data_IF_247287006792
#
_entry.id   IF_247287006792
#
_cell.length_a   1.000
_cell.length_b   1.000
_cell.length_c   1.000
_cell.angle_alpha   90.00
_cell.angle_beta   90.00
_cell.angle_gamma   90.00
#
_symmetry.space_group_name_H-M   'P 1'
#
loop_
_entity.id
_entity.type
_entity.pdbx_description
1 polymer ?
#
# COMPACT_ATOMS: atom_id res chain seq x y z
N UNK A 1 -59.18 22.01 -39.00
CA UNK A 1 -58.49 23.21 -39.21
C UNK A 1 -57.45 23.88 -38.27
N UNK A 2 -56.50 23.57 -38.54
CA UNK A 2 -56.41 24.97 -39.33
C UNK A 2 -55.22 25.55 -37.98
N UNK A 3 -54.08 25.74 -37.40
CA UNK A 3 -53.07 26.18 -38.04
C UNK A 3 -52.11 26.01 -36.60
N UNK A 4 -50.77 25.54 -37.47
CA UNK A 4 -49.40 26.31 -38.06
C UNK A 4 -48.78 27.54 -37.38
N UNK A 5 -47.76 27.14 -37.18
CA UNK A 5 -46.51 28.14 -37.05
C UNK A 5 -45.49 28.61 -36.20
N UNK A 6 -44.33 28.45 -35.87
CA UNK A 6 -43.21 28.58 -36.87
C UNK A 6 -42.01 29.04 -35.48
N UNK A 7 -40.79 28.37 -35.69
CA UNK A 7 -39.86 28.47 -36.03
C UNK A 7 -39.22 29.80 -35.95
N UNK A 8 -37.86 29.59 -35.32
CA UNK A 8 -37.01 31.09 -34.90
C UNK A 8 -35.34 30.11 -34.67
N UNK A 9 -34.61 29.91 -36.12
CA UNK A 9 -33.32 29.45 -35.31
C UNK A 9 -32.51 30.85 -35.40
N UNK A 10 -31.74 30.85 -34.61
CA UNK A 10 -30.33 31.56 -34.75
C UNK A 10 -29.10 31.07 -34.31
N UNK A 11 -28.29 30.72 -34.87
CA UNK A 11 -26.84 30.70 -35.57
C UNK A 11 -26.14 32.01 -35.66
N UNK A 12 -24.94 31.94 -35.44
CA UNK A 12 -23.98 33.12 -35.95
C UNK A 12 -23.62 33.79 -34.56
N UNK A 13 -21.43 33.32 -33.91
CA UNK A 13 -20.79 33.84 -34.25
C UNK A 13 -19.31 32.95 -34.18
N UNK A 14 -19.14 32.42 -35.02
CA UNK A 14 -17.88 32.78 -35.96
C UNK A 14 -16.81 33.57 -35.23
N UNK A 15 -15.75 33.32 -34.46
CA UNK A 15 -14.57 33.94 -34.70
C UNK A 15 -13.32 33.60 -34.73
N UNK A 16 -12.71 33.39 -35.82
CA UNK A 16 -11.29 33.11 -36.04
C UNK A 16 -10.31 34.22 -35.99
N UNK A 17 -9.63 33.87 -35.00
CA UNK A 17 -8.58 34.77 -34.72
C UNK A 17 -7.09 34.09 -35.38
N UNK A 18 -6.58 34.44 -35.88
CA UNK A 18 -5.28 33.98 -36.65
C UNK A 18 -3.81 33.76 -35.33
N UNK A 19 -2.96 33.34 -36.13
CA UNK A 19 -1.37 33.34 -36.40
C UNK A 19 -0.71 33.93 -35.55
N UNK A 20 0.43 33.49 -34.73
CA UNK A 20 1.51 33.80 -34.98
C UNK A 20 2.69 32.56 -34.57
N UNK A 21 3.48 32.00 -35.52
CA UNK A 21 4.59 31.47 -35.74
C UNK A 21 5.43 32.11 -35.14
N UNK A 22 6.60 31.36 -34.17
CA UNK A 22 8.05 31.77 -34.43
C UNK A 22 8.49 30.55 -33.96
N UNK A 23 9.30 30.33 -35.20
CA UNK A 23 10.65 29.51 -35.17
C UNK A 23 11.78 30.05 -34.22
N UNK A 24 12.43 29.23 -33.61
CA UNK A 24 13.71 29.55 -33.00
C UNK A 24 14.80 28.39 -33.09
N UNK A 25 14.73 27.66 -34.18
CA UNK A 25 16.43 26.98 -34.14
C UNK A 25 17.54 27.50 -33.59
N UNK A 26 18.13 27.02 -32.37
CA UNK A 26 19.42 27.00 -32.54
C UNK A 26 19.62 25.78 -32.50
N UNK A 27 20.56 25.48 -33.42
CA UNK A 27 22.00 24.41 -33.56
C UNK A 27 23.19 25.41 -32.98
N UNK A 28 23.68 24.54 -32.18
CA UNK A 28 24.77 24.81 -31.83
C UNK A 28 25.93 23.13 -31.91
N UNK A 29 26.40 23.04 -33.23
CA UNK A 29 27.55 22.17 -33.68
C UNK A 29 28.81 22.64 -32.44
N UNK A 30 29.67 22.21 -31.74
CA UNK A 30 30.86 22.12 -31.31
C UNK A 30 31.50 20.49 -31.99
N UNK A 31 31.89 21.14 -32.99
CA UNK A 31 33.30 20.42 -33.18
C UNK A 31 34.28 20.61 -31.98
N UNK A 32 35.10 19.40 -32.01
CA UNK A 32 36.39 19.07 -31.24
C UNK A 32 37.08 18.14 -32.01
N UNK A 33 38.23 18.28 -32.27
CA UNK A 33 39.19 17.98 -32.81
C UNK A 33 39.97 16.55 -32.09
N UNK A 34 40.20 15.71 -32.90
CA UNK A 34 41.09 14.33 -33.08
C UNK A 34 42.56 15.40 -32.53
N UNK A 35 43.09 15.16 -31.25
CA UNK A 35 44.93 15.33 -31.48
C UNK A 35 45.38 13.91 -31.13
N UNK A 36 46.01 13.32 -32.01
CA UNK A 36 47.01 12.04 -32.47
C UNK A 36 48.02 13.03 -31.85
N UNK A 37 48.89 12.46 -31.12
CA UNK A 37 50.38 12.28 -30.66
C UNK A 37 50.50 10.84 -29.74
N UNK A 38 51.26 10.20 -29.88
CA UNK A 38 52.63 10.02 -30.51
C UNK A 38 53.36 8.94 -29.42
N UNK A 39 54.30 7.58 -30.17
CA UNK A 39 54.79 6.58 -30.17
C UNK A 39 55.81 7.11 -28.87
N UNK A 40 56.16 6.59 -27.79
CA UNK A 40 57.78 6.06 -27.57
C UNK A 40 58.22 5.24 -26.96
N UNK A 41 59.15 4.38 -28.20
CA UNK A 41 59.37 3.15 -27.59
C UNK A 41 60.40 3.34 -26.41
N UNK A 42 60.52 2.60 -25.76
CA UNK A 42 61.98 2.58 -24.75
C UNK A 42 62.59 1.03 -24.50
N UNK A 43 62.72 0.31 -25.20
CA UNK A 43 64.40 -0.06 -25.34
C UNK A 43 64.07 -0.82 -24.18
N UNK A 44 64.81 -2.47 -23.86
CA UNK A 44 65.28 -3.25 -23.33
C UNK A 44 66.31 -2.85 -22.86
N UNK A 45 66.91 -3.40 -21.66
CA UNK A 45 68.27 -3.42 -21.26
C UNK A 45 67.95 -4.69 -20.12
N UNK A 46 69.10 -5.86 -20.78
CA UNK A 46 69.38 -7.09 -19.72
C UNK A 46 70.44 -6.39 -18.67
N UNK A 47 70.40 -7.24 -17.64
CA UNK A 47 71.40 -7.26 -16.72
C UNK A 47 71.25 -8.57 -15.97
N UNK A 48 72.18 -9.00 -16.17
CA UNK A 48 72.53 -10.15 -15.94
C UNK A 48 72.36 -11.01 -14.19
N UNK A 49 72.53 -12.70 -14.37
CA UNK A 49 72.43 -13.23 -13.24
C UNK A 49 73.89 -12.68 -12.09
N UNK A 50 73.47 -12.46 -11.09
CA UNK A 50 74.31 -13.65 -10.05
C UNK A 50 73.38 -14.21 -9.31
N UNK A 51 74.09 -15.24 -8.36
CA UNK A 51 73.68 -16.30 -7.90
C UNK A 51 74.02 -16.22 -6.74
N UNK A 52 73.20 -16.36 -5.21
CA UNK A 52 74.00 -16.35 -3.91
C UNK A 52 72.56 -17.63 -3.46
N UNK A 53 73.85 -18.63 -2.50
CA UNK A 53 73.91 -19.24 -1.84
C UNK A 53 72.59 -19.42 -1.20
N UNK A 54 71.80 -20.76 -0.62
CA UNK A 54 70.96 -21.62 0.04
C UNK A 54 71.30 -21.34 1.44
N UNK A 55 70.85 -20.27 1.87
CA UNK A 55 70.57 -20.43 3.69
C UNK A 55 69.13 -21.12 3.84
N UNK A 56 69.27 -22.23 4.28
CA UNK A 56 68.04 -23.22 4.73
C UNK A 56 67.48 -22.14 6.40
N UNK A 57 66.15 -20.97 6.00
CA UNK A 57 65.81 -20.71 7.47
C UNK A 57 64.28 -21.56 7.55
N UNK A 58 64.37 -22.18 8.55
CA UNK A 58 63.29 -23.03 8.95
C UNK A 58 62.15 -22.04 9.48
N UNK A 59 60.81 -21.08 8.75
CA UNK A 59 60.65 -20.40 9.55
C UNK A 59 59.04 -21.37 9.86
N UNK A 60 59.22 -20.96 10.75
CA UNK A 60 58.11 -21.40 11.86
C UNK A 60 56.81 -20.54 11.28
N UNK A 61 55.83 -20.97 10.73
CA UNK A 61 54.59 -20.61 10.29
C UNK A 61 53.83 -20.05 11.38
N UNK A 62 53.76 -18.83 11.38
CA UNK A 62 52.98 -18.20 12.69
C UNK A 62 51.27 -18.74 12.53
N UNK A 63 50.64 -19.14 13.36
CA UNK A 63 49.03 -19.53 13.23
C UNK A 63 48.21 -18.62 12.87
N UNK A 64 47.74 -18.68 11.72
CA UNK A 64 47.13 -17.39 11.34
C UNK A 64 45.80 -17.77 11.97
N UNK A 65 45.65 -17.75 12.94
CA UNK A 65 44.24 -17.41 14.05
C UNK A 65 43.32 -16.47 12.60
N UNK A 66 42.89 -17.48 11.89
CA UNK A 66 41.48 -17.13 10.73
C UNK A 66 40.71 -15.76 12.04
N UNK A 67 40.59 -14.92 11.92
CA UNK A 67 40.08 -13.81 12.78
C UNK A 67 39.17 -14.00 11.69
N UNK A 68 37.66 -14.43 12.30
CA UNK A 68 36.44 -14.53 11.71
C UNK A 68 35.69 -13.31 11.38
N UNK A 69 35.94 -12.77 10.25
CA UNK A 69 35.62 -11.16 9.69
C UNK A 69 33.83 -11.30 9.73
N UNK A 70 33.79 -10.81 10.83
CA UNK A 70 32.09 -10.51 10.57
C UNK A 70 30.94 -10.84 11.52
N UNK A 71 31.63 -11.53 12.62
CA UNK A 71 30.90 -11.89 13.76
C UNK A 71 30.84 -10.64 14.98
N UNK A 72 29.55 -10.67 15.28
CA UNK A 72 29.14 -9.61 16.09
C UNK A 72 28.85 -10.00 17.36
N UNK A 73 28.78 -9.16 18.75
CA UNK A 73 29.28 -10.23 19.64
C UNK A 73 28.50 -8.84 20.26
N UNK A 74 27.04 -9.34 20.79
CA UNK A 74 26.53 -8.62 21.35
C UNK A 74 25.87 -9.35 22.84
N UNK A 75 26.09 -8.76 24.20
CA UNK A 75 25.83 -9.51 25.10
C UNK A 75 23.85 -9.53 25.41
N UNK A 76 23.44 -10.52 26.23
CA UNK A 76 22.22 -10.36 26.27
C UNK A 76 21.48 -9.17 27.01
N UNK A 77 22.13 -8.35 27.59
CA UNK A 77 21.49 -6.69 27.96
C UNK A 77 21.55 -5.54 26.94
N UNK A 78 22.40 -5.90 25.60
CA UNK A 78 22.47 -5.54 24.73
C UNK A 78 21.31 -5.25 23.91
N UNK A 79 21.28 -6.95 23.83
CA UNK A 79 19.77 -7.26 22.55
C UNK A 79 18.91 -6.97 23.37
N UNK A 80 18.40 -7.22 24.44
CA UNK A 80 17.12 -6.49 25.56
C UNK A 80 17.04 -4.96 24.86
N UNK A 81 18.07 -3.96 25.32
CA UNK A 81 18.21 -2.78 25.26
C UNK A 81 17.93 -2.63 23.88
N UNK A 82 18.63 -3.17 22.76
CA UNK A 82 18.18 -2.50 21.49
C UNK A 82 17.05 -3.07 20.59
N UNK A 83 16.01 -4.04 21.78
CA UNK A 83 15.07 -4.40 21.04
C UNK A 83 14.83 -5.03 20.01
N UNK A 84 15.85 -5.91 19.55
CA UNK A 84 15.88 -6.88 18.79
C UNK A 84 15.40 -7.92 18.92
N UNK A 85 14.70 -8.43 18.01
CA UNK A 85 13.76 -9.77 18.13
C UNK A 85 13.90 -10.77 17.05
N UNK A 86 14.01 -11.92 17.45
CA UNK A 86 14.83 -13.26 16.88
C UNK A 86 13.52 -13.92 16.41
N UNK A 87 13.51 -14.74 15.12
CA UNK A 87 12.64 -15.71 14.74
C UNK A 87 13.21 -16.76 14.24
N UNK A 88 12.99 -17.59 13.80
CA UNK A 88 13.47 -19.05 13.17
C UNK A 88 13.19 -19.42 12.30
N UNK A 89 13.68 -19.70 10.53
CA UNK A 89 13.91 -20.08 9.38
C UNK A 89 12.54 -20.95 9.36
N UNK A 90 11.44 -20.64 8.71
CA UNK A 90 10.93 -22.27 8.75
C UNK A 90 9.96 -22.31 7.22
N UNK A 91 9.60 -23.21 7.09
CA UNK A 91 8.71 -22.77 5.55
C UNK A 91 7.38 -22.03 5.94
N UNK A 92 6.86 -21.35 5.25
CA UNK A 92 5.78 -20.27 4.83
C UNK A 92 4.98 -20.40 3.68
N UNK A 93 3.82 -19.77 3.72
CA UNK A 93 3.24 -18.91 2.36
C UNK A 93 3.83 -17.51 1.84
N UNK A 94 4.15 -16.98 1.00
CA UNK A 94 4.28 -16.18 0.49
C UNK A 94 3.02 -15.83 -0.17
N UNK A 95 2.19 -14.14 0.00
CA UNK A 95 1.57 -13.86 -0.83
C UNK A 95 1.71 -13.16 -2.20
N UNK A 96 1.21 -13.35 -3.48
CA UNK A 96 1.30 -12.96 -5.01
C UNK A 96 0.53 -11.73 -4.68
N UNK A 97 0.85 -10.36 -4.63
CA UNK A 97 -0.14 -9.41 -4.43
C UNK A 97 -0.42 -8.65 -5.44
N UNK A 98 -1.54 -8.32 -5.54
CA UNK A 98 -1.45 -6.64 -6.53
C UNK A 98 -1.73 -5.67 -5.94
N UNK A 99 -0.92 -4.94 -5.62
CA UNK A 99 -1.27 -3.22 -4.84
C UNK A 99 -1.86 -2.53 -5.88
N UNK A 100 -3.28 -2.37 -5.28
CA UNK A 100 -3.87 -0.96 -5.81
C UNK A 100 -4.71 -0.05 -5.01
N UNK A 101 -5.05 1.02 -5.22
CA UNK A 101 -6.05 2.19 -4.78
C UNK A 101 -7.07 1.94 -5.06
N UNK A 102 -7.68 2.74 -3.74
CA UNK A 102 -9.27 2.43 -3.61
C UNK A 102 -9.88 3.59 -2.62
N UNK A 103 -11.13 4.25 -2.36
CA UNK A 103 -11.95 4.85 -1.52
C UNK A 103 -13.13 3.88 -0.76
N UNK A 104 -13.30 4.32 0.38
CA UNK A 104 -14.22 3.74 1.17
C UNK A 104 -15.03 4.19 0.73
N UNK A 105 -16.45 3.30 0.92
CA UNK A 105 -17.79 3.71 0.15
C UNK A 105 -18.88 3.40 1.33
N UNK A 106 -19.81 3.96 0.99
CA UNK A 106 -21.03 3.55 1.79
C UNK A 106 -21.52 2.33 1.22
N UNK A 107 -21.98 1.07 2.39
CA UNK A 107 -22.68 0.04 2.09
C UNK A 107 -23.56 0.33 2.08
N UNK A 108 -24.61 0.31 0.33
CA UNK A 108 -25.55 0.72 0.39
C UNK A 108 -26.52 -0.06 1.02
N UNK A 109 -26.57 -1.23 1.14
CA UNK A 109 -27.23 -2.29 1.39
C UNK A 109 -27.97 -2.42 2.72
N UNK A 110 -27.07 -1.18 3.29
CA UNK A 110 -27.31 -0.66 5.02
C UNK A 110 -27.66 0.90 5.14
N UNK A 111 -28.26 1.23 4.41
CA UNK A 111 -28.59 2.59 4.04
C UNK A 111 -30.28 2.52 4.14
N UNK A 112 -30.86 3.52 5.08
CA UNK A 112 -32.51 3.43 5.24
C UNK A 112 -32.31 4.96 4.97
N UNK A 113 -33.22 5.32 3.29
CA UNK A 113 -33.71 6.68 3.01
C UNK A 113 -34.89 6.87 4.11
N UNK A 114 -35.43 7.49 4.92
CA UNK A 114 -36.53 7.88 5.80
C UNK A 114 -37.34 8.81 4.82
N UNK A 115 -38.67 8.11 4.51
CA UNK A 115 -39.47 8.62 3.58
C UNK A 115 -41.04 8.47 4.24
N UNK A 116 -42.18 9.64 4.09
CA UNK A 116 -43.12 9.93 4.66
C UNK A 116 -44.13 9.01 3.99
N UNK A 117 -45.00 7.95 4.72
CA UNK A 117 -46.00 7.51 3.91
C UNK A 117 -47.30 8.21 3.46
N UNK A 118 -47.46 9.00 4.06
CA UNK A 118 -48.26 10.33 3.64
C UNK A 118 -48.29 11.57 3.91
N UNK A 119 -48.68 12.06 2.72
CA UNK A 119 -47.92 13.64 2.73
C UNK A 119 -48.66 14.28 4.37
N UNK A 120 -48.17 15.24 4.21
CA UNK A 120 -48.50 16.28 5.76
C UNK A 120 -47.48 16.80 6.49
N UNK A 121 -47.55 17.59 7.31
CA UNK A 121 -46.81 18.46 8.40
C UNK A 121 -45.89 17.60 9.28
N UNK A 122 -44.75 18.07 9.05
CA UNK A 122 -43.93 17.74 10.36
C UNK A 122 -44.22 18.34 11.57
N UNK A 123 -44.27 17.44 12.10
CA UNK A 123 -44.77 17.83 13.80
C UNK A 123 -43.53 17.62 15.25
N UNK A 124 -42.31 16.93 14.65
CA UNK A 124 -41.16 17.15 14.86
C UNK A 124 -40.14 15.98 14.65
N UNK A 125 -39.03 16.60 15.02
CA UNK A 125 -38.20 15.66 14.37
C UNK A 125 -36.99 15.94 15.57
N UNK A 126 -36.78 14.39 15.91
CA UNK A 126 -36.84 13.99 17.51
C UNK A 126 -35.06 13.58 17.65
N UNK A 127 -34.16 13.32 15.97
CA UNK A 127 -32.71 13.31 15.84
C UNK A 127 -32.22 14.27 14.77
N UNK A 128 -31.21 14.50 14.68
CA UNK A 128 -29.99 15.68 14.50
C UNK A 128 -28.51 14.75 13.62
N UNK A 129 -28.13 14.91 12.80
CA UNK A 129 -27.20 14.53 12.18
C UNK A 129 -26.17 14.43 13.37
N UNK A 130 -25.18 13.24 12.72
CA UNK A 130 -24.75 12.66 14.10
C UNK A 130 -25.33 11.58 14.93
N UNK A 131 -26.66 11.67 15.06
CA UNK A 131 -27.01 10.89 16.30
C UNK A 131 -27.05 9.90 15.94
N UNK A 132 -26.97 8.89 16.87
CA UNK A 132 -27.02 7.42 17.08
C UNK A 132 -27.99 6.78 17.22
N UNK A 133 -28.94 5.59 16.24
CA UNK A 133 -30.37 5.53 16.23
C UNK A 133 -30.38 3.59 16.49
N UNK A 134 -31.42 3.37 17.28
CA UNK A 134 -31.46 1.87 17.22
C UNK A 134 -32.95 1.66 16.45
N UNK A 135 -32.98 0.37 16.13
CA UNK A 135 -34.34 0.05 15.19
C UNK A 135 -35.42 0.46 16.11
N UNK A 136 -36.70 0.83 15.70
CA UNK A 136 -37.99 1.38 16.71
C UNK A 136 -37.89 2.41 17.24
N UNK A 137 -36.49 3.20 17.17
CA UNK A 137 -36.36 4.69 17.69
C UNK A 137 -37.34 5.33 16.79
N UNK A 138 -37.99 6.37 17.45
CA UNK A 138 -38.95 7.52 16.86
C UNK A 138 -38.09 8.92 16.08
N UNK A 139 -37.68 8.72 15.00
CA UNK A 139 -37.17 9.89 14.31
C UNK A 139 -38.22 10.95 14.38
N UNK A 140 -39.06 10.73 13.55
CA UNK A 140 -39.70 12.13 13.59
C UNK A 140 -41.33 11.54 13.94
N UNK A 141 -42.03 12.75 13.54
CA UNK A 141 -43.74 12.40 13.92
C UNK A 141 -44.03 13.44 12.37
N UNK A 142 -45.20 13.20 11.66
CA UNK A 142 -46.15 13.50 10.67
C UNK A 142 -47.37 13.65 10.98
N UNK A 143 -48.00 14.83 10.96
CA UNK A 143 -49.43 14.82 10.82
C UNK A 143 -50.15 14.55 9.07
N UNK A 144 -50.50 13.07 9.17
CA UNK A 144 -51.16 13.35 7.53
C UNK A 144 -52.47 14.53 7.60
N UNK A 145 -52.03 15.16 6.28
CA UNK A 145 -53.01 15.83 5.73
C UNK A 145 -54.85 15.56 5.45
N UNK A 146 -54.71 14.56 5.50
CA UNK A 146 -56.06 13.97 4.72
C UNK A 146 -56.86 13.48 6.44
N UNK A 147 -55.99 12.53 6.90
CA UNK A 147 -57.00 12.34 8.35
C UNK A 147 -56.39 13.29 9.39
N UNK A 148 -55.32 14.24 9.65
CA UNK A 148 -55.03 15.02 10.52
C UNK A 148 -54.66 14.74 11.83
N UNK A 149 -54.60 13.21 11.69
CA UNK A 149 -53.78 12.19 12.60
C UNK A 149 -52.47 12.24 12.30
N UNK A 150 -51.30 12.25 13.69
CA UNK A 150 -50.26 12.08 13.94
C UNK A 150 -49.54 10.34 13.58
N UNK A 151 -48.68 10.30 13.01
CA UNK A 151 -48.21 9.06 12.78
C UNK A 151 -46.73 9.37 13.27
N UNK A 152 -45.69 8.60 13.34
CA UNK A 152 -44.38 8.33 13.98
C UNK A 152 -43.73 7.77 12.49
N UNK A 153 -42.80 8.17 11.91
CA UNK A 153 -41.78 7.33 11.54
C UNK A 153 -40.60 6.91 12.24
N UNK A 154 -40.24 5.14 12.34
CA UNK A 154 -39.31 5.15 13.19
C UNK A 154 -37.63 4.36 12.06
N UNK A 155 -36.74 4.46 12.95
CA UNK A 155 -35.86 3.67 12.22
C UNK A 155 -36.19 2.36 12.08
N UNK A 156 -35.25 1.45 11.13
CA UNK A 156 -35.71 0.23 10.69
C UNK A 156 -34.27 -0.06 10.67
N UNK A 157 -33.62 0.45 10.85
CA UNK A 157 -32.33 -0.16 11.14
C UNK A 157 -31.74 0.40 12.16
N UNK A 158 -30.16 0.00 13.02
CA UNK A 158 -29.41 0.70 13.85
C UNK A 158 -28.34 1.63 12.82
N UNK A 159 -27.66 2.65 13.35
CA UNK A 159 -26.86 3.34 12.51
C UNK A 159 -26.65 4.45 13.16
N UNK A 160 -26.18 5.78 12.31
CA UNK A 160 -26.35 7.22 12.90
C UNK A 160 -26.79 7.59 11.55
N UNK A 161 -27.69 9.00 12.08
CA UNK A 161 -28.23 10.06 10.95
C UNK A 161 -27.14 10.66 10.46
N UNK A 162 -27.37 10.81 9.07
CA UNK A 162 -26.52 11.50 7.92
C UNK A 162 -26.51 12.31 7.47
N UNK A 163 -28.31 12.47 6.68
CA UNK A 163 -28.38 13.38 6.11
C UNK A 163 -29.81 13.78 7.12
N UNK A 164 -30.28 14.96 7.18
CA UNK A 164 -31.53 15.59 7.86
C UNK A 164 -32.06 16.67 6.52
N UNK A 165 -32.77 16.35 5.73
CA UNK A 165 -33.47 17.00 4.87
C UNK A 165 -34.95 17.99 5.05
N UNK A 166 -35.33 17.62 6.26
CA UNK A 166 -36.79 18.39 6.79
C UNK A 166 -36.47 19.43 8.04
N UNK A 167 -37.31 19.99 8.65
CA UNK A 167 -37.12 20.58 9.87
C UNK A 167 -38.74 20.64 10.23
N UNK A 168 -39.19 20.90 11.50
CA UNK A 168 -40.31 20.70 12.46
C UNK A 168 -41.41 22.31 11.78
N UNK A 169 -42.73 22.03 11.00
CA UNK A 169 -43.62 22.62 10.46
C UNK A 169 -43.23 22.61 8.66
N UNK A 170 -42.39 22.27 8.06
CA UNK A 170 -42.55 21.61 6.62
C UNK A 170 -43.21 20.86 6.27
N UNK A 171 -43.83 20.75 5.38
CA UNK A 171 -44.10 19.77 4.48
C UNK A 171 -43.69 18.39 4.14
N UNK A 172 -44.10 17.26 4.34
CA UNK A 172 -43.28 16.41 3.72
C UNK A 172 -43.64 16.12 2.03
N UNK A 173 -42.29 15.72 1.72
CA UNK A 173 -41.97 16.02 0.23
C UNK A 173 -41.68 14.18 -0.27
N UNK A 174 -41.79 13.84 -1.34
CA UNK A 174 -41.31 12.70 -1.76
C UNK A 174 -39.47 12.21 -2.10
N UNK A 175 -38.65 13.05 -1.51
CA UNK A 175 -37.70 12.85 -1.31
C UNK A 175 -37.31 12.26 0.05
N UNK A 176 -35.99 11.73 0.55
CA UNK A 176 -36.21 11.53 2.29
C UNK A 176 -36.18 12.40 3.04
N UNK A 177 -36.30 12.50 3.92
CA UNK A 177 -36.79 13.54 4.89
C UNK A 177 -35.05 13.11 6.23
N UNK A 178 -34.90 12.01 6.17
CA UNK A 178 -33.48 12.23 7.26
C UNK A 178 -32.98 10.82 6.29
N UNK A 179 -31.56 10.52 6.64
CA UNK A 179 -30.59 9.53 6.05
C UNK A 179 -30.25 8.71 7.32
N UNK A 180 -30.39 7.41 7.67
CA UNK A 180 -30.04 6.36 8.67
C UNK A 180 -29.03 5.36 7.86
N UNK A 181 -27.72 5.82 8.47
CA UNK A 181 -26.83 4.75 7.68
C UNK A 181 -26.17 3.76 9.10
N UNK A 182 -25.96 2.52 8.89
CA UNK A 182 -25.18 1.19 9.58
C UNK A 182 -23.97 1.15 8.90
N UNK A 183 -22.84 1.88 9.50
CA UNK A 183 -21.19 1.71 9.58
C UNK A 183 -21.03 0.89 9.68
N UNK A 184 -21.32 -0.27 10.52
CA UNK A 184 -20.75 -1.18 11.05
C UNK A 184 -19.57 -2.41 9.89
N UNK A 185 -20.27 -2.20 9.28
CA UNK A 185 -19.57 -2.29 7.92
C UNK A 185 -19.79 -1.79 6.59
N UNK A 186 -18.45 -1.32 5.87
CA UNK A 186 -18.54 -0.56 4.79
C UNK A 186 -17.72 -1.23 3.34
N UNK A 187 -17.88 -0.52 2.03
CA UNK A 187 -17.80 -1.04 0.86
C UNK A 187 -16.49 -0.44 0.91
N UNK A 188 -15.28 -1.10 -0.05
CA UNK A 188 -13.91 -0.68 -0.49
C UNK A 188 -14.49 -0.68 -1.85
N UNK A 189 -14.32 0.32 -2.60
CA UNK A 189 -14.36 0.65 -4.04
C UNK A 189 -12.83 0.71 -4.39
N UNK A 190 -11.97 -0.65 -5.33
CA UNK A 190 -10.88 -0.53 -5.70
C UNK A 190 -10.56 -0.41 -7.54
N UNK A 191 -10.09 0.52 -7.57
CA UNK A 191 -9.52 0.88 -9.18
C UNK A 191 -8.68 -0.04 -9.74
N UNK A 192 -9.02 -0.93 -10.68
CA UNK A 192 -8.46 -2.09 -11.47
C UNK A 192 -7.81 -1.84 -12.61
N UNK A 193 -6.56 -1.60 -13.20
CA UNK A 193 -6.57 -1.49 -14.30
C UNK A 193 -6.97 -2.68 -15.85
N UNK A 194 -6.92 -2.27 -16.92
CA UNK A 194 -7.35 -3.39 -17.78
C UNK A 194 -6.23 -4.34 -17.86
N UNK A 195 -5.17 -3.81 -17.70
CA UNK A 195 -3.68 -4.96 -17.88
C UNK A 195 -3.78 -6.19 -16.59
N UNK A 196 -4.42 -5.39 -15.46
CA UNK A 196 -4.60 -7.00 -14.27
C UNK A 196 -5.72 -6.97 -13.86
N UNK A 197 -6.65 -6.75 -14.78
CA UNK A 197 -8.17 -7.26 -14.65
C UNK A 197 -8.24 -8.88 -14.50
N UNK A 198 -7.51 -9.35 -15.65
CA UNK A 198 -7.40 -10.86 -15.78
C UNK A 198 -7.44 -11.62 -14.86
N UNK A 199 -6.91 -10.80 -13.42
CA UNK A 199 -5.72 -11.63 -12.02
C UNK A 199 -7.17 -11.56 -11.13
N UNK A 200 -8.33 -10.32 -11.00
CA UNK A 200 -8.91 -10.21 -10.07
C UNK A 200 -10.39 -11.28 -10.39
N UNK A 201 -10.82 -12.01 -9.14
CA UNK A 201 -11.68 -12.35 -9.65
C UNK A 201 -12.68 -12.64 -8.18
N UNK A 202 -13.95 -12.69 -7.84
CA UNK A 202 -14.90 -12.71 -6.15
C UNK A 202 -13.92 -13.69 -5.61
N UNK A 203 -14.56 -13.25 -4.73
CA UNK A 203 -13.78 -13.71 -3.14
C UNK A 203 -12.17 -14.22 -2.32
N UNK A 204 -11.51 -12.98 -3.47
CA UNK A 204 -10.13 -12.85 -2.87
C UNK A 204 -10.23 -12.41 -2.25
N UNK A 205 -8.80 -12.33 -1.40
CA UNK A 205 -8.64 -11.62 -0.10
C UNK A 205 -8.02 -10.54 -0.41
N UNK A 206 -8.78 -9.51 0.57
CA UNK A 206 -7.96 -7.57 -0.18
C UNK A 206 -7.48 -7.82 1.56
N UNK A 207 -6.13 -6.93 1.35
CA UNK A 207 -5.86 -6.30 2.43
C UNK A 207 -5.57 -5.18 2.47
N UNK A 208 -6.03 -4.08 3.22
CA UNK A 208 -6.59 -2.88 3.29
C UNK A 208 -5.41 -1.80 4.56
N UNK A 209 -5.22 -0.99 3.49
CA UNK A 209 -4.14 0.10 4.65
C UNK A 209 -5.00 1.44 4.46
N UNK A 210 -5.03 2.06 5.48
CA UNK A 210 -4.80 3.71 5.44
C UNK A 210 -3.64 4.31 4.75
N UNK A 211 -3.69 5.59 4.52
CA UNK A 211 -2.47 5.75 3.87
C UNK A 211 -1.07 6.08 4.95
N UNK A 212 -1.23 6.13 5.96
CA UNK A 212 -0.09 6.12 7.22
C UNK A 212 0.49 5.16 7.38
N UNK A 213 -0.51 3.78 6.79
CA UNK A 213 -0.22 2.60 6.91
C UNK A 213 -0.27 2.08 8.88
N UNK A 214 -1.19 3.21 9.31
CA UNK A 214 -1.40 2.77 10.60
C UNK A 214 -2.46 1.71 11.19
N UNK A 215 -3.28 1.84 10.17
CA UNK A 215 -4.30 0.87 10.51
C UNK A 215 -4.75 -0.30 9.33
N UNK A 216 -5.02 -1.67 9.20
CA UNK A 216 -5.19 -2.36 8.74
C UNK A 216 -6.63 -2.96 8.57
N UNK A 217 -7.18 -3.59 7.46
CA UNK A 217 -8.51 -4.35 7.51
C UNK A 217 -8.24 -5.56 6.90
N UNK A 218 -9.29 -6.36 6.72
CA UNK A 218 -9.15 -7.44 6.03
C UNK A 218 -10.15 -7.55 5.23
N UNK A 219 -10.78 -8.05 4.18
CA UNK A 219 -12.04 -8.18 3.48
C UNK A 219 -12.01 -8.69 2.14
N UNK A 220 -13.29 -9.52 1.77
CA UNK A 220 -13.55 -9.96 0.63
C UNK A 220 -13.63 -9.10 -0.52
N UNK A 221 -13.64 -9.74 -2.02
CA UNK A 221 -14.12 -9.00 -2.91
C UNK A 221 -15.47 -9.81 -3.36
N UNK A 222 -16.00 -8.68 -3.48
CA UNK A 222 -17.96 -8.98 -3.57
C UNK A 222 -18.55 -8.62 -4.75
N UNK A 223 -17.86 -7.91 -5.50
CA UNK A 223 -18.26 -7.19 -6.80
C UNK A 223 -17.56 -6.84 -7.63
N UNK A 224 -17.41 -7.18 -9.35
CA UNK A 224 -16.47 -6.86 -10.18
C UNK A 224 -17.61 -5.68 -10.80
N UNK A 225 -17.06 -4.72 -11.22
CA UNK A 225 -18.26 -4.15 -12.23
C UNK A 225 -17.41 -4.65 -13.98
N UNK A 226 -18.37 -4.77 -14.72
CA UNK A 226 -18.36 -5.37 -15.68
C UNK A 226 -18.19 -4.28 -16.91
N UNK A 227 -17.99 -3.18 -16.61
CA UNK A 227 -17.38 -2.01 -17.58
C UNK A 227 -16.55 -1.17 -16.59
N UNK A 228 -15.66 -0.76 -17.45
CA UNK A 228 -14.49 0.71 -16.78
C UNK A 228 -15.26 1.56 -16.98
N UNK A 229 -14.64 2.35 -15.92
CA UNK A 229 -15.79 3.95 -16.23
C UNK A 229 -14.28 4.75 -15.50
N UNK A 230 -14.45 6.41 -16.33
CA UNK A 230 -13.81 7.43 -16.37
C UNK A 230 -12.74 7.03 -17.82
N UNK A 231 -11.89 7.89 -17.56
CA UNK A 231 -10.55 8.70 -18.63
C UNK A 231 -9.65 7.43 -18.86
N UNK A 232 -9.34 6.52 -17.71
CA UNK A 232 -8.17 5.77 -17.21
C UNK A 232 -8.80 4.50 -17.59
N UNK A 233 -10.58 3.94 -17.98
CA UNK A 233 -10.65 2.92 -17.67
C UNK A 233 -10.82 1.88 -17.76
N UNK A 234 -10.08 2.33 -15.80
CA UNK A 234 -10.28 1.75 -14.15
C UNK A 234 -11.82 0.88 -14.17
N UNK A 235 -11.55 -0.42 -14.05
CA UNK A 235 -12.14 -1.49 -13.65
C UNK A 235 -12.52 -0.76 -12.07
N UNK A 236 -13.92 -1.14 -11.49
CA UNK A 236 -14.36 -1.15 -9.94
C UNK A 236 -14.04 -2.22 -9.84
N UNK A 237 -13.19 -2.87 -8.31
CA UNK A 237 -13.90 -4.08 -7.88
C UNK A 237 -14.00 -3.52 -6.24
N UNK A 238 -15.22 -4.20 -5.94
CA UNK A 238 -15.71 -3.84 -4.86
C UNK A 238 -15.51 -4.51 -3.49
N UNK A 239 -14.54 -4.55 -2.54
CA UNK A 239 -14.80 -5.86 -1.23
C UNK A 239 -15.88 -5.23 0.13
N UNK A 240 -15.88 -6.08 0.86
CA UNK A 240 -16.31 -6.11 2.34
C UNK A 240 -15.95 -5.86 2.94
N UNK A 241 -15.74 -5.07 3.63
CA UNK A 241 -14.75 -5.21 5.32
C UNK A 241 -15.33 -4.36 6.51
N UNK A 242 -15.45 -5.06 7.52
CA UNK A 242 -15.88 -4.90 8.51
C UNK A 242 -15.18 -3.49 9.31
N UNK A 243 -16.29 -2.87 10.19
CA UNK A 243 -15.94 -1.30 10.59
C UNK A 243 -16.70 -1.27 12.25
N UNK A 244 -16.47 -2.04 13.01
CA UNK A 244 -16.75 -2.18 14.06
C UNK A 244 -16.61 -0.91 15.14
N UNK A 245 -15.76 -0.08 14.83
CA UNK A 245 -15.31 0.91 15.71
C UNK A 245 -15.30 1.95 14.65
N UNK A 246 -16.16 2.28 14.01
CA UNK A 246 -15.93 3.49 12.91
C UNK A 246 -14.91 4.37 12.48
N UNK A 247 -13.49 2.88 12.23
CA UNK A 247 -12.33 3.97 11.99
C UNK A 247 -12.40 4.17 9.72
N UNK A 248 -12.95 2.99 9.63
CA UNK A 248 -12.71 3.30 8.07
C UNK A 248 -14.30 4.20 8.00
N UNK A 249 -13.61 6.05 7.49
CA UNK A 249 -14.71 6.58 7.18
C UNK A 249 -15.02 6.43 6.00
N UNK A 250 -16.27 6.51 4.99
CA UNK A 250 -16.53 6.51 3.54
C UNK A 250 -16.42 8.40 3.16
N UNK A 251 -15.55 8.14 1.85
CA UNK A 251 -14.82 9.05 1.30
C UNK A 251 -13.23 9.34 1.38
N UNK A 252 -12.84 7.92 2.53
CA UNK A 252 -11.29 8.38 2.53
C UNK A 252 -10.38 7.24 1.54
N UNK A 253 -9.47 7.66 0.60
CA UNK A 253 -8.75 7.25 0.12
C UNK A 253 -7.94 5.97 0.97
N UNK A 254 -7.34 4.79 0.27
CA UNK A 254 -6.71 3.87 1.02
C UNK A 254 -5.89 3.14 0.04
N UNK A 255 -5.04 2.50 0.39
CA UNK A 255 -4.21 1.49 0.02
C UNK A 255 -4.50 0.32 -0.44
N UNK A 256 -4.28 -1.10 -0.89
CA UNK A 256 -4.64 -2.12 -0.87
C UNK A 256 -3.93 -3.24 -1.47
N UNK A 257 -4.25 -4.41 -0.88
CA UNK A 257 -3.06 -5.77 -1.70
C UNK A 257 -4.59 -6.50 -1.71
N UNK A 258 -4.90 -6.73 -3.31
CA UNK A 258 -4.97 -7.89 -3.63
C UNK A 258 -4.58 -9.14 -3.58
N UNK A 259 -4.93 -10.40 -2.95
CA UNK A 259 -4.02 -11.58 -2.89
C UNK A 259 -4.60 -12.31 -4.30
N UNK A 260 -3.32 -12.36 -5.04
CA UNK A 260 -3.82 -13.27 -6.53
C UNK A 260 -3.71 -14.66 -6.00
N UNK A 261 -2.38 -15.25 -5.52
CA UNK A 261 -2.43 -16.37 -5.36
C UNK A 261 -1.53 -16.61 -3.35
N UNK A 262 -1.22 -17.72 -3.40
CA UNK A 262 -0.74 -17.79 -1.98
C UNK A 262 0.33 -19.18 -2.54
N UNK A 263 1.20 -19.36 -2.33
CA UNK A 263 2.67 -20.06 -2.74
C UNK A 263 3.44 -20.61 -1.60
N UNK A 264 3.18 -21.79 -1.30
CA UNK A 264 4.15 -22.40 -0.19
C UNK A 264 5.87 -22.23 -0.50
N UNK A 265 6.70 -21.68 0.27
CA UNK A 265 7.77 -21.10 0.38
C UNK A 265 8.83 -22.40 1.21
N UNK A 266 9.78 -23.36 0.95
CA UNK A 266 10.41 -23.88 2.05
C UNK A 266 11.17 -23.60 2.63
N UNK A 267 11.76 -22.09 3.10
CA UNK A 267 11.98 -20.81 3.92
C UNK A 267 11.63 -19.81 3.76
N UNK A 268 11.16 -18.97 4.67
CA UNK A 268 11.06 -17.74 4.57
C UNK A 268 11.34 -17.25 5.63
N UNK A 269 11.94 -16.09 5.31
CA UNK A 269 12.21 -14.77 6.52
C UNK A 269 11.28 -13.49 6.12
N UNK A 270 11.56 -12.52 7.89
CA UNK A 270 10.68 -11.22 7.51
C UNK A 270 11.69 -10.43 6.73
N UNK A 271 11.00 -9.40 6.06
CA UNK A 271 11.44 -8.19 4.91
C UNK A 271 12.48 -7.51 6.02
N UNK A 272 11.58 -6.99 7.04
CA UNK A 272 12.46 -6.60 7.79
C UNK A 272 14.12 -6.47 8.58
N UNK A 273 13.96 -8.11 8.33
CA UNK A 273 15.37 -8.85 8.56
C UNK A 273 16.72 -8.43 7.60
N UNK A 274 16.05 -8.52 6.56
CA UNK A 274 16.99 -8.15 5.28
C UNK A 274 17.79 -7.12 5.30
N UNK A 275 19.09 -6.87 5.42
CA UNK A 275 19.96 -6.01 5.25
C UNK A 275 20.83 -5.53 4.11
N UNK A 276 20.61 -4.80 3.30
CA UNK A 276 21.99 -4.82 2.28
C UNK A 276 23.47 -4.57 2.85
N UNK A 277 24.43 -4.99 2.65
CA UNK A 277 25.56 -4.80 3.20
C UNK A 277 26.70 -5.35 1.95
N UNK A 278 27.86 -4.28 1.45
CA UNK A 278 28.48 -4.12 0.13
C UNK A 278 27.95 -4.75 -0.58
N UNK A 279 26.53 -4.28 -0.99
CA UNK A 279 25.34 -4.28 -2.40
C UNK A 279 24.63 -6.19 -2.28
N UNK A 280 24.63 -6.67 -1.48
CA UNK A 280 24.73 -8.01 -1.53
C UNK A 280 23.56 -8.11 -0.06
N UNK A 281 22.13 -8.66 -0.75
CA UNK A 281 21.39 -9.10 0.31
C UNK A 281 21.45 -9.90 1.45
N UNK A 282 21.92 -9.52 3.00
CA UNK A 282 21.76 -10.19 3.96
C UNK A 282 21.21 -10.27 5.30
N UNK A 283 20.48 -11.43 5.85
CA UNK A 283 20.50 -11.74 7.58
C UNK A 283 20.81 -11.79 8.23
N UNK A 284 21.57 -11.60 9.41
CA UNK A 284 21.65 -11.60 10.53
C UNK A 284 21.60 -13.06 11.62
N UNK A 285 22.21 -14.04 11.13
CA UNK A 285 21.80 -15.18 12.00
C UNK A 285 22.48 -15.61 13.25
N UNK A 286 21.81 -15.86 14.01
CA UNK A 286 22.59 -16.58 15.68
C UNK A 286 23.24 -17.49 16.00
N UNK A 287 24.17 -17.46 15.86
CA UNK A 287 25.82 -18.37 16.35
C UNK A 287 25.32 -18.44 17.84
N UNK A 288 26.41 -19.41 18.26
CA UNK A 288 27.10 -19.41 19.71
C UNK A 288 27.66 -18.19 20.13
N UNK A 289 28.28 -17.43 19.86
CA UNK A 289 28.93 -16.36 20.32
C UNK A 289 28.37 -14.82 19.67
N UNK A 290 27.70 -15.01 18.58
CA UNK A 290 27.00 -13.79 18.42
C UNK A 290 25.53 -13.77 16.97
N UNK A 291 26.07 -12.35 16.36
CA UNK A 291 25.50 -12.58 15.25
C UNK A 291 26.40 -12.48 13.53
N UNK A 292 26.22 -13.27 12.94
CA UNK A 292 26.93 -13.39 11.32
C UNK A 292 25.99 -13.09 10.52
N UNK A 293 26.44 -12.17 9.76
CA UNK A 293 25.59 -11.41 8.49
C UNK A 293 25.94 -12.68 7.17
N UNK A 294 24.50 -13.13 7.35
CA UNK A 294 24.78 -14.14 6.00
C UNK A 294 24.09 -13.94 4.52
N UNK A 295 25.07 -13.77 3.13
CA UNK A 295 24.30 -13.66 2.87
C UNK A 295 23.67 -14.73 2.32
N UNK A 296 22.02 -14.40 1.39
CA UNK A 296 20.99 -14.95 1.24
C UNK A 296 20.63 -14.47 -0.58
N UNK A 297 20.35 -15.57 -1.26
CA UNK A 297 18.92 -15.26 -2.30
C UNK A 297 17.88 -15.34 -2.01
N UNK A 298 17.40 -13.81 -2.23
CA UNK A 298 15.60 -14.16 -2.18
C UNK A 298 15.09 -14.46 -3.40
N UNK A 299 13.83 -14.89 -3.30
CA UNK A 299 12.81 -15.14 -4.31
C UNK A 299 11.92 -14.18 -4.40
N UNK A 300 10.61 -15.16 -3.84
CA UNK A 300 9.00 -14.20 -3.83
C UNK A 300 9.04 -13.16 -2.83
N UNK A 301 8.40 -12.24 -2.85
CA UNK A 301 8.40 -11.62 -1.27
C UNK A 301 6.53 -10.52 -1.37
N UNK A 302 6.10 -11.09 -0.80
CA UNK A 302 4.31 -10.16 -0.33
C UNK A 302 4.66 -9.29 0.26
N UNK A 303 5.51 -8.38 0.60
CA UNK A 303 5.92 -7.26 1.63
C UNK A 303 6.04 -7.19 3.12
N UNK A 304 5.79 -8.87 3.24
CA UNK A 304 5.93 -9.10 5.19
C UNK A 304 6.81 -9.59 5.22
N UNK A 305 7.05 -11.33 4.47
CA UNK A 305 8.32 -11.93 3.82
C UNK A 305 8.80 -11.87 2.90
N UNK A 306 9.87 -12.37 2.86
CA UNK A 306 10.73 -12.54 1.57
C UNK A 306 10.81 -14.40 1.64
N UNK A 307 10.73 -15.06 0.31
CA UNK A 307 11.22 -16.77 0.47
C UNK A 307 12.55 -16.38 0.05
N UNK A 308 13.15 -17.59 0.66
CA UNK A 308 14.76 -17.57 0.81
C UNK A 308 15.15 -18.88 -0.01
N UNK A 309 16.03 -18.64 -1.26
CA UNK A 309 16.56 -19.84 -2.52
C UNK A 309 17.58 -20.44 -2.16
N UNK A 310 18.48 -19.49 -1.40
CA UNK A 310 19.81 -20.13 -0.96
C UNK A 310 20.24 -18.74 0.44
N UNK A 311 21.14 -19.72 0.97
CA UNK A 311 21.60 -18.80 2.15
C UNK A 311 21.44 -18.98 3.60
N UNK A 312 20.12 -19.51 3.58
CA UNK A 312 19.63 -20.09 5.06
C UNK A 312 19.28 -21.58 5.01
N UNK A 313 19.36 -22.45 6.30
CA UNK A 313 18.65 -23.75 6.50
C UNK A 313 17.17 -23.44 7.19
N UNK A 314 16.41 -24.88 7.64
CA UNK A 314 15.24 -24.51 7.97
C UNK A 314 15.47 -24.52 9.66
N UNK A 315 15.39 -23.91 10.43
CA UNK A 315 15.64 -23.98 11.97
C UNK A 315 16.56 -23.23 12.28
N UNK A 316 17.45 -21.97 11.59
CA UNK A 316 17.97 -21.09 11.96
C UNK A 316 17.42 -20.20 13.09
N UNK A 317 18.53 -19.61 13.61
CA UNK A 317 17.58 -18.59 14.77
C UNK A 317 17.95 -17.04 13.48
N UNK A 318 17.21 -16.04 13.31
CA UNK A 318 17.85 -14.71 12.79
C UNK A 318 17.11 -13.76 13.31
N UNK A 319 17.54 -12.33 13.62
CA UNK A 319 17.07 -11.16 13.50
C UNK A 319 15.81 -10.41 12.61
N UNK A 320 14.65 -10.85 13.29
CA UNK A 320 13.61 -10.07 12.69
C UNK A 320 13.29 -9.15 12.39
N UNK A 321 13.40 -8.48 13.80
CA UNK A 321 13.27 -7.02 13.76
C UNK A 321 14.74 -6.14 14.30
N UNK A 322 15.05 -4.71 14.25
CA UNK A 322 15.94 -3.94 14.53
C UNK A 322 17.61 -4.13 13.95
N UNK A 323 17.56 -5.60 12.64
CA UNK A 323 18.72 -5.88 12.41
C UNK A 323 19.67 -4.86 12.10
N UNK A 324 19.50 -3.65 11.26
CA UNK A 324 19.72 -2.25 11.11
C UNK A 324 20.93 -1.76 11.71
N UNK A 325 20.40 -2.57 13.54
CA UNK A 325 21.79 -1.93 14.52
C UNK A 325 23.05 -3.39 14.62
N UNK A 326 22.91 -4.27 14.20
CA UNK A 326 23.54 -5.21 13.67
C UNK A 326 24.65 -4.95 12.48
N UNK A 327 24.04 -4.55 11.51
CA UNK A 327 24.46 -3.49 10.39
C UNK A 327 25.25 -2.56 10.73
N UNK A 328 25.06 -1.41 11.28
CA UNK A 328 25.79 -0.07 12.08
C UNK A 328 26.47 -1.18 12.65
N UNK A 329 26.78 -1.96 13.65
CA UNK A 329 27.85 -2.21 13.90
C UNK A 329 29.36 -2.85 13.27
N UNK A 330 28.72 -3.57 12.43
CA UNK A 330 29.27 -3.92 11.46
C UNK A 330 30.53 -2.67 11.06
N UNK A 331 29.51 -2.12 10.67
CA UNK A 331 30.43 -0.74 9.45
C UNK A 331 31.32 -0.14 10.18
N UNK A 332 31.37 -0.17 11.98
CA UNK A 332 32.17 0.21 12.48
C UNK A 332 33.60 -0.50 12.60
N UNK A 333 33.41 -1.84 12.84
CA UNK A 333 34.53 -2.73 12.59
C UNK A 333 35.32 -2.32 11.79
N UNK A 334 34.57 -2.37 10.41
CA UNK A 334 35.30 -2.32 9.20
C UNK A 334 36.18 -0.66 9.05
N UNK A 335 35.79 0.02 9.67
CA UNK A 335 36.23 1.53 9.51
C UNK A 335 37.46 1.97 10.82
N UNK A 336 37.55 0.87 11.72
CA UNK A 336 38.67 0.28 12.55
C UNK A 336 39.67 0.07 11.89
N UNK A 337 39.26 -1.23 11.37
CA UNK A 337 40.57 -2.09 10.33
C UNK A 337 41.20 -1.14 9.22
N UNK A 338 40.85 -0.07 8.94
CA UNK A 338 40.97 0.61 7.54
C UNK A 338 42.05 1.77 7.84
N UNK A 339 42.46 2.05 9.43
CA UNK A 339 43.30 3.02 9.79
C UNK A 339 44.99 1.78 10.24
#
# INVERSE_FOLDING_TARGET
MISNTSMTTKLICLAACCLSLVSGQILAETDHQEEDLGHQEHVQEDHAQENHDEENHEHEEPDHEEHDEGHIELTQDQIQHSGISLATVTAGTIRDVLPVYGVIAINAERVQAVTARFDGVVRSVNKRIGDAVHKGDTLLTVEANESLRTYAINAAINGVVTERNINTGEHTTAAPLLVVQDLSTVWVDLSIFPKDAAQVGLGQRVCIHNLDGSQSATGDIIYIAPLGQGANQAMTVRALIANPNGAWKPGLFINANITLAEVKAPLVVANSAVQIVEDKPVVFVQEEEGFEPRPVTLGRSDGEHSEVLAGLVNGDVYVSKNSFILKSELGKEDAEHAH
#
